data_IF_282983842006
#
_entry.id   IF_282983842006
#
_cell.length_a   1.000
_cell.length_b   1.000
_cell.length_c   1.000
_cell.angle_alpha   90.00
_cell.angle_beta   90.00
_cell.angle_gamma   90.00
#
_symmetry.space_group_name_H-M   'P 1'
#
loop_
_entity.id
_entity.type
_entity.pdbx_description
1 polymer ?
#
# COMPACT_ATOMS: atom_id res chain seq x y z
N UNK A 1 20.16 35.19 16.07
CA UNK A 1 19.13 35.82 16.16
C UNK A 1 18.72 36.00 15.15
N UNK A 2 17.94 35.49 14.68
CA UNK A 2 16.39 35.21 13.66
C UNK A 2 15.32 34.33 14.01
N UNK A 3 14.23 34.51 14.94
CA UNK A 3 13.70 33.35 14.70
C UNK A 3 12.61 33.46 13.94
N UNK A 4 12.46 32.41 13.13
CA UNK A 4 11.37 32.78 11.89
C UNK A 4 10.27 31.97 12.78
N UNK A 5 9.56 32.89 12.49
CA UNK A 5 7.61 32.45 12.73
C UNK A 5 6.83 31.59 11.93
N UNK A 6 6.98 31.05 11.28
CA UNK A 6 6.07 30.33 10.40
C UNK A 6 6.48 29.15 10.25
N UNK A 7 6.69 28.10 11.79
CA UNK A 7 6.08 26.72 11.83
C UNK A 7 4.93 26.60 12.54
N UNK A 8 4.09 27.26 12.84
CA UNK A 8 2.92 27.49 13.94
C UNK A 8 1.60 27.57 13.41
N UNK A 9 0.94 27.12 11.85
CA UNK A 9 -0.02 27.20 11.51
C UNK A 9 -0.18 25.95 10.72
N UNK A 10 0.33 25.17 10.56
CA UNK A 10 -0.29 23.92 9.29
C UNK A 10 -0.81 22.71 9.94
N UNK A 11 -0.52 22.65 11.20
CA UNK A 11 -1.79 21.21 12.02
C UNK A 11 -2.72 21.84 12.42
N UNK A 12 -3.10 23.20 12.62
CA UNK A 12 -4.59 22.93 12.83
C UNK A 12 -5.35 23.23 11.68
N UNK A 13 -5.00 23.74 10.45
CA UNK A 13 -5.74 23.94 9.53
C UNK A 13 -6.54 22.66 8.64
N UNK A 14 -5.85 21.70 9.29
CA UNK A 14 -6.59 20.16 8.54
C UNK A 14 -7.69 19.75 8.92
N UNK A 15 -8.83 20.49 10.03
CA UNK A 15 -9.77 19.53 10.74
C UNK A 15 -10.68 20.60 10.21
N UNK A 16 -10.86 21.70 9.21
CA UNK A 16 -11.73 22.87 8.98
C UNK A 16 -12.14 22.61 7.66
N UNK A 17 -11.35 22.16 6.90
CA UNK A 17 -12.17 21.90 5.20
C UNK A 17 -13.39 21.47 5.19
N UNK A 18 -13.79 20.81 5.55
CA UNK A 18 -15.38 20.43 5.34
C UNK A 18 -16.30 21.11 5.79
N UNK A 19 -15.94 22.92 6.64
CA UNK A 19 -16.88 23.73 6.67
C UNK A 19 -16.65 24.71 5.35
N UNK A 20 -15.66 24.79 4.65
CA UNK A 20 -15.41 25.63 3.60
C UNK A 20 -15.83 25.32 2.25
N UNK A 21 -16.37 26.08 1.63
CA UNK A 21 -16.63 26.29 0.49
C UNK A 21 -15.44 26.54 -0.71
N UNK A 22 -14.94 25.66 -1.79
CA UNK A 22 -14.53 25.41 -2.93
C UNK A 22 -13.43 26.53 -3.04
N UNK A 23 -13.94 27.84 -2.98
CA UNK A 23 -13.30 29.11 -3.58
C UNK A 23 -12.72 29.53 -2.48
N UNK A 24 -12.49 29.16 -1.03
CA UNK A 24 -12.10 29.50 0.54
C UNK A 24 -10.93 28.74 0.67
N UNK A 25 -11.23 27.04 0.08
CA UNK A 25 -10.30 25.90 0.05
C UNK A 25 -8.90 26.43 -1.11
N UNK A 26 -9.52 27.01 -2.29
CA UNK A 26 -7.99 27.37 -2.93
C UNK A 26 -7.67 28.50 -2.58
N UNK A 27 -8.31 29.51 -1.53
CA UNK A 27 -7.16 30.35 -1.21
C UNK A 27 -6.96 29.90 0.33
N UNK A 28 -7.34 29.19 0.66
CA UNK A 28 -6.38 28.65 2.04
C UNK A 28 -5.48 27.75 1.63
N UNK A 29 -5.52 27.01 0.45
CA UNK A 29 -4.17 26.23 -0.07
C UNK A 29 -3.16 26.91 -0.80
N UNK A 30 -3.38 28.29 -1.16
CA UNK A 30 -3.08 29.29 -2.40
C UNK A 30 -2.70 28.48 -3.49
N UNK A 31 -3.72 27.62 -3.99
CA UNK A 31 -4.42 27.04 -5.08
C UNK A 31 -5.31 28.24 -5.98
N UNK A 32 -5.61 27.23 -7.06
CA UNK A 32 -6.68 27.59 -8.41
C UNK A 32 -7.25 26.42 -8.96
N UNK A 33 -8.32 26.64 -9.83
CA UNK A 33 -9.24 25.34 -10.41
C UNK A 33 -8.24 25.25 -11.44
N UNK A 34 -6.93 25.75 -12.09
CA UNK A 34 -5.85 25.97 -12.88
C UNK A 34 -4.80 24.79 -12.11
N UNK A 35 -5.07 24.39 -10.76
CA UNK A 35 -3.94 23.81 -10.01
C UNK A 35 -2.85 24.49 -9.29
N UNK A 36 -1.62 23.96 -9.29
CA UNK A 36 -0.66 24.76 -8.81
C UNK A 36 0.39 24.79 -9.84
N UNK A 37 1.13 25.98 -9.94
CA UNK A 37 2.37 26.09 -10.64
C UNK A 37 3.49 24.72 -10.31
N UNK A 38 4.08 24.29 -11.43
CA UNK A 38 4.95 23.30 -11.28
C UNK A 38 6.26 23.68 -10.59
N UNK A 39 6.36 24.83 -10.16
CA UNK A 39 7.74 25.65 -9.47
C UNK A 39 7.14 25.35 -8.16
N UNK A 40 6.04 25.71 -7.68
CA UNK A 40 5.65 25.74 -6.12
C UNK A 40 5.22 24.62 -5.65
N UNK A 41 4.62 23.85 -6.49
CA UNK A 41 4.99 22.27 -6.35
C UNK A 41 6.24 21.03 -5.74
N UNK A 42 6.88 21.70 -6.60
CA UNK A 42 8.22 21.40 -5.96
C UNK A 42 9.23 22.41 -5.18
N UNK A 43 8.86 23.04 -5.11
CA UNK A 43 8.91 23.72 -3.31
C UNK A 43 8.34 23.14 -2.41
N UNK A 44 6.77 23.07 -2.21
CA UNK A 44 6.46 22.47 -1.77
C UNK A 44 6.66 20.46 -1.25
N UNK A 45 7.10 20.40 -2.18
CA UNK A 45 7.62 18.83 -2.61
C UNK A 45 8.64 18.53 -1.63
N UNK A 46 9.85 19.88 -1.64
CA UNK A 46 10.87 19.59 -0.82
C UNK A 46 10.63 19.66 0.77
N UNK A 47 9.67 20.40 1.20
CA UNK A 47 8.98 21.42 2.27
C UNK A 47 8.06 19.84 3.28
N UNK A 48 6.98 19.17 2.58
CA UNK A 48 6.40 18.47 2.88
C UNK A 48 7.04 17.14 2.94
N UNK A 49 7.71 16.55 1.79
CA UNK A 49 8.62 15.46 1.61
C UNK A 49 7.51 14.59 0.64
N UNK A 50 8.08 13.48 0.11
CA UNK A 50 6.57 12.78 -0.75
C UNK A 50 5.49 12.30 0.26
N UNK A 51 4.49 11.91 -0.93
CA UNK A 51 3.22 11.15 -0.29
C UNK A 51 3.35 9.74 -0.03
N UNK A 52 4.17 9.26 0.55
CA UNK A 52 4.57 7.86 1.02
C UNK A 52 4.00 7.53 2.14
N UNK A 53 3.80 6.63 2.84
CA UNK A 53 3.76 6.24 4.08
C UNK A 53 5.11 5.72 4.30
N UNK A 54 5.73 5.94 5.60
CA UNK A 54 7.47 5.51 5.98
C UNK A 54 7.37 4.22 5.58
N UNK A 55 8.12 3.43 5.22
CA UNK A 55 8.67 2.16 4.92
C UNK A 55 9.85 2.22 5.73
N UNK A 56 9.85 1.56 6.82
CA UNK A 56 10.93 1.05 7.59
C UNK A 56 11.72 0.43 7.06
N UNK A 57 12.59 0.66 5.96
CA UNK A 57 14.16 -0.24 5.61
C UNK A 57 15.29 0.39 6.59
N UNK A 58 15.78 -0.56 7.19
CA UNK A 58 17.32 -0.16 7.73
C UNK A 58 18.03 0.63 6.76
N UNK A 59 18.51 1.85 7.56
CA UNK A 59 19.42 2.98 6.13
C UNK A 59 20.53 1.80 6.57
N UNK A 60 21.43 1.89 5.38
CA UNK A 60 23.04 1.53 5.20
C UNK A 60 23.73 1.42 6.82
N UNK A 61 23.61 3.05 7.21
CA UNK A 61 24.68 3.07 8.82
C UNK A 61 24.10 1.32 10.07
N UNK A 62 22.63 1.27 9.59
CA UNK A 62 22.11 0.17 10.61
C UNK A 62 22.31 -1.17 10.76
N UNK A 63 22.40 -0.69 8.90
CA UNK A 63 22.97 -2.45 8.79
C UNK A 63 24.66 -2.45 8.79
N UNK A 64 25.07 -1.74 8.61
CA UNK A 64 26.75 -1.81 8.79
C UNK A 64 26.32 -2.42 10.36
N UNK A 65 26.24 -1.55 11.28
CA UNK A 65 26.10 -1.78 12.44
C UNK A 65 25.93 -3.03 13.38
N UNK A 66 24.49 -3.47 12.27
CA UNK A 66 24.00 -4.94 13.02
C UNK A 66 24.84 -5.90 12.71
N UNK A 67 25.93 -6.05 11.93
CA UNK A 67 26.96 -6.83 12.33
C UNK A 67 28.07 -6.77 12.81
N UNK A 68 28.11 -5.54 14.10
CA UNK A 68 28.28 -5.82 15.28
C UNK A 68 27.54 -6.59 16.46
N UNK A 69 26.39 -6.65 16.23
CA UNK A 69 25.58 -7.21 17.19
C UNK A 69 25.33 -8.54 17.49
N UNK A 70 25.97 -9.29 16.71
CA UNK A 70 26.28 -11.00 16.53
C UNK A 70 27.11 -10.83 17.52
N UNK A 71 26.72 -12.33 18.40
CA UNK A 71 27.35 -12.73 19.51
C UNK A 71 28.96 -13.03 18.97
N UNK A 72 29.24 -13.54 17.69
CA UNK A 72 30.56 -14.28 17.01
C UNK A 72 31.54 -13.08 17.12
N UNK A 73 30.90 -11.90 16.21
CA UNK A 73 31.44 -10.69 16.21
C UNK A 73 31.99 -9.99 17.23
N UNK A 74 31.30 -9.91 18.41
CA UNK A 74 31.64 -9.29 19.65
C UNK A 74 32.90 -10.29 20.38
N UNK A 75 32.69 -11.69 20.77
CA UNK A 75 33.99 -12.64 20.77
C UNK A 75 34.87 -12.31 19.47
N UNK A 76 35.04 -12.24 18.42
CA UNK A 76 36.43 -11.80 17.81
C UNK A 76 36.92 -10.75 18.28
N UNK A 77 35.99 -9.78 18.72
CA UNK A 77 37.08 -8.74 19.25
C UNK A 77 37.30 -8.41 20.08
N UNK A 78 36.72 -9.31 21.34
CA UNK A 78 37.39 -9.96 22.34
C UNK A 78 38.42 -10.46 22.63
N UNK A 79 38.54 -11.30 21.73
CA UNK A 79 39.67 -12.05 21.90
C UNK A 79 40.86 -11.53 20.49
N UNK A 80 40.42 -10.60 19.83
CA UNK A 80 41.98 -9.72 19.29
C UNK A 80 42.37 -8.75 20.30
N UNK A 81 41.98 -8.05 21.47
CA UNK A 81 42.16 -7.24 22.37
C UNK A 81 42.77 -8.59 22.81
N UNK A 82 42.66 -9.46 23.27
CA UNK A 82 42.97 -9.73 24.46
C UNK A 82 44.52 -10.61 23.47
N UNK A 83 44.55 -10.91 22.70
CA UNK A 83 45.74 -11.13 21.55
C UNK A 83 47.15 -10.36 21.66
N UNK A 84 46.19 -8.73 21.31
CA UNK A 84 46.75 -7.56 21.55
C UNK A 84 48.21 -7.58 23.00
N UNK A 85 46.99 -7.66 23.82
CA UNK A 85 47.56 -7.17 25.37
C UNK A 85 48.47 -8.53 25.68
N UNK A 86 48.14 -9.61 25.13
CA UNK A 86 49.20 -10.90 25.56
C UNK A 86 50.46 -10.94 24.87
N UNK A 87 50.62 -9.62 23.75
CA UNK A 87 51.84 -9.56 23.73
C UNK A 87 52.12 -10.34 21.73
N UNK A 88 50.70 -10.94 21.41
CA UNK A 88 50.60 -11.67 20.17
C UNK A 88 50.38 -10.65 19.36
N UNK A 89 50.70 -9.70 18.58
CA UNK A 89 49.71 -8.73 17.84
C UNK A 89 49.55 -9.24 16.21
N UNK A 90 50.33 -10.21 15.78
CA UNK A 90 50.53 -10.73 14.44
C UNK A 90 49.13 -11.14 14.15
N UNK A 91 48.61 -11.96 15.78
CA UNK A 91 47.30 -12.95 15.81
C UNK A 91 46.28 -12.42 15.77
N UNK A 92 46.30 -10.75 16.59
CA UNK A 92 45.29 -9.71 16.79
C UNK A 92 44.58 -9.36 15.61
N UNK A 93 46.04 -8.80 14.68
CA UNK A 93 46.07 -8.45 13.37
C UNK A 93 45.16 -9.33 12.30
N UNK A 94 45.59 -10.72 12.42
CA UNK A 94 44.63 -11.82 11.39
C UNK A 94 43.35 -11.77 11.79
N UNK A 95 42.75 -11.62 13.06
CA UNK A 95 41.67 -12.11 13.81
C UNK A 95 41.07 -10.69 13.58
N UNK A 96 41.63 -9.69 13.30
CA UNK A 96 40.68 -8.32 12.90
C UNK A 96 40.51 -8.44 11.20
N UNK A 97 41.63 -8.76 10.71
CA UNK A 97 41.22 -8.95 9.24
C UNK A 97 40.27 -9.91 8.70
N UNK A 98 39.99 -11.02 9.42
CA UNK A 98 39.39 -12.04 8.94
C UNK A 98 37.82 -11.33 9.76
N UNK A 99 37.70 -10.90 10.62
CA UNK A 99 36.24 -9.69 11.02
C UNK A 99 35.70 -9.27 10.43
N UNK A 100 37.03 -8.33 9.53
CA UNK A 100 36.63 -7.05 8.28
C UNK A 100 36.35 -7.31 7.24
N UNK A 101 36.62 -8.95 7.00
CA UNK A 101 36.07 -9.55 5.59
C UNK A 101 34.76 -9.84 5.94
N UNK A 102 34.54 -10.48 7.24
CA UNK A 102 33.10 -11.08 7.63
C UNK A 102 32.03 -10.18 7.81
N UNK A 103 32.63 -8.85 8.16
CA UNK A 103 31.75 -7.69 8.86
C UNK A 103 31.29 -7.02 6.88
N UNK A 104 32.68 -7.08 5.82
CA UNK A 104 32.37 -6.61 4.51
C UNK A 104 31.29 -7.52 3.97
N UNK A 105 31.36 -8.82 3.47
CA UNK A 105 30.63 -9.40 3.04
C UNK A 105 29.41 -10.09 3.80
N UNK A 106 28.98 -9.70 4.87
CA UNK A 106 27.56 -9.66 5.75
C UNK A 106 27.11 -8.45 5.20
N UNK A 107 27.66 -7.36 5.80
CA UNK A 107 27.17 -5.59 5.07
C UNK A 107 26.56 -5.79 3.46
N UNK A 108 27.70 -5.77 2.55
CA UNK A 108 27.19 -6.68 0.99
C UNK A 108 25.98 -7.02 0.84
N UNK A 109 25.49 -8.67 1.26
CA UNK A 109 24.78 -9.26 1.20
C UNK A 109 23.57 -8.43 1.84
N UNK A 110 23.23 -8.47 3.05
CA UNK A 110 22.39 -7.74 3.31
C UNK A 110 21.79 -6.53 3.12
N UNK A 111 22.99 -5.58 2.27
CA UNK A 111 22.45 -4.28 1.97
C UNK A 111 21.92 -4.46 0.35
N UNK A 112 22.28 -5.70 -0.42
CA UNK A 112 21.88 -6.03 -1.61
C UNK A 112 20.79 -6.34 -1.14
N UNK A 113 20.13 -7.49 -0.44
CA UNK A 113 18.94 -8.06 -0.26
C UNK A 113 17.90 -6.77 0.01
N UNK A 114 18.31 -6.33 0.90
CA UNK A 114 17.68 -4.83 1.42
C UNK A 114 16.98 -3.91 0.54
N UNK A 115 18.10 -3.74 -0.24
CA UNK A 115 17.93 -2.91 -1.84
C UNK A 115 17.01 -3.44 -3.20
N UNK A 116 17.10 -4.92 -2.90
CA UNK A 116 16.29 -5.79 -3.99
C UNK A 116 14.91 -5.61 -4.00
N UNK A 117 14.67 -5.62 -2.29
CA UNK A 117 13.08 -5.66 -1.34
C UNK A 117 12.47 -4.36 -2.00
N UNK A 118 13.38 -3.58 -1.84
CA UNK A 118 12.81 -1.86 -2.31
C UNK A 118 12.71 -1.41 -3.46
N UNK A 119 13.63 -2.20 -4.27
CA UNK A 119 13.46 -2.18 -5.84
C UNK A 119 12.34 -2.84 -6.19
N UNK A 120 11.55 -3.90 -5.84
CA UNK A 120 10.50 -3.83 -5.93
C UNK A 120 9.39 -3.61 -5.62
N UNK A 121 8.86 -3.33 -4.01
CA UNK A 121 8.46 -2.21 -3.70
C UNK A 121 8.06 -1.17 -4.31
N UNK A 122 8.82 -0.44 -5.18
CA UNK A 122 8.74 0.56 -5.50
C UNK A 122 8.59 0.68 -7.40
N UNK A 123 8.32 -0.82 -7.86
CA UNK A 123 7.69 -1.32 -8.94
C UNK A 123 6.24 -1.15 -8.78
N UNK A 124 5.77 -1.13 -7.50
CA UNK A 124 4.63 -0.41 -7.81
C UNK A 124 4.09 0.98 -7.50
N UNK A 125 4.05 1.34 -8.11
CA UNK A 125 3.41 3.24 -7.98
C UNK A 125 1.66 3.29 -8.88
N UNK A 126 1.11 3.98 -7.44
CA UNK A 126 0.05 4.32 -7.64
C UNK A 126 -0.12 5.64 -8.75
N UNK A 127 -0.72 5.94 -9.71
CA UNK A 127 -0.64 7.04 -10.84
C UNK A 127 -1.64 8.21 -10.46
N UNK A 128 -1.63 9.26 -10.48
CA UNK A 128 -2.91 10.05 -10.07
C UNK A 128 -3.09 11.18 -11.36
N UNK A 129 -3.77 11.58 -11.81
CA UNK A 129 -4.25 12.51 -12.88
C UNK A 129 -4.60 13.93 -11.97
N UNK A 130 -3.42 14.84 -12.08
CA UNK A 130 -3.13 16.13 -11.36
C UNK A 130 -3.44 17.24 -12.15
N UNK A 131 -3.89 18.40 -12.23
CA UNK A 131 -3.86 19.19 -13.34
C UNK A 131 -2.95 20.47 -12.26
N UNK A 132 -1.71 20.48 -13.40
CA UNK A 132 -0.32 21.93 -12.91
C UNK A 132 -0.73 22.42 -13.86
N UNK A 133 -0.55 23.93 -13.42
CA UNK A 133 0.00 25.15 -14.72
C UNK A 133 -1.30 25.18 -16.15
N UNK A 134 -2.73 24.77 -15.25
CA UNK A 134 -3.71 24.53 -16.23
C UNK A 134 -3.99 23.36 -17.29
N UNK A 135 -2.68 22.33 -16.79
CA UNK A 135 -2.98 21.32 -17.70
C UNK A 135 -2.91 20.31 -16.85
N UNK A 136 -3.87 19.13 -17.31
CA UNK A 136 -3.86 18.08 -16.85
C UNK A 136 -3.16 16.67 -16.68
N UNK A 137 -1.95 16.26 -16.02
CA UNK A 137 -0.79 15.36 -16.51
C UNK A 137 -0.95 13.69 -15.38
N UNK A 138 -0.82 13.09 -15.61
CA UNK A 138 -0.38 11.69 -14.96
C UNK A 138 0.82 11.87 -14.08
N UNK A 139 1.02 11.70 -13.09
CA UNK A 139 1.98 11.86 -12.72
C UNK A 139 2.28 10.80 -11.18
N UNK A 140 2.97 10.27 -10.70
CA UNK A 140 3.43 9.16 -9.33
C UNK A 140 2.53 9.62 -8.24
N UNK A 141 1.83 9.01 -7.84
CA UNK A 141 1.08 9.71 -6.43
C UNK A 141 2.33 9.82 -5.01
N UNK A 142 3.17 9.47 -5.39
CA UNK A 142 4.57 10.00 -4.16
C UNK A 142 4.87 11.66 -4.26
N UNK A 143 4.40 11.91 -5.79
CA UNK A 143 4.59 13.12 -6.08
C UNK A 143 3.87 14.19 -5.68
N UNK A 144 2.37 14.23 -5.12
CA UNK A 144 2.05 14.74 -4.67
C UNK A 144 2.04 15.79 -3.30
N UNK A 145 1.56 16.95 -3.23
CA UNK A 145 1.79 17.70 -2.42
C UNK A 145 0.25 18.40 -1.73
N UNK A 146 0.14 18.99 -0.50
CA UNK A 146 -1.36 19.73 -0.31
C UNK A 146 -0.93 20.73 -1.37
N UNK A 147 -2.01 21.02 -1.65
CA UNK A 147 -2.82 22.08 -2.70
C UNK A 147 -3.02 21.65 -4.40
N UNK A 148 -2.34 20.74 -5.02
CA UNK A 148 -2.59 20.10 -6.07
C UNK A 148 -3.89 19.54 -6.02
N UNK A 149 -4.62 19.52 -7.46
CA UNK A 149 -5.89 19.63 -8.06
C UNK A 149 -6.00 18.26 -8.49
N UNK A 150 -6.42 17.06 -7.98
CA UNK A 150 -6.54 16.11 -8.38
C UNK A 150 -7.64 15.58 -8.47
N UNK A 151 -7.96 14.45 -10.05
CA UNK A 151 -9.09 14.17 -10.34
C UNK A 151 -9.11 12.53 -10.39
N UNK A 152 -10.04 11.97 -9.58
CA UNK A 152 -10.80 10.69 -9.35
C UNK A 152 -11.62 10.53 -10.34
N UNK A 153 -11.50 8.77 -10.48
CA UNK A 153 -12.46 8.18 -11.59
C UNK A 153 -13.10 6.84 -11.18
N UNK A 154 -14.10 6.53 -11.41
CA UNK A 154 -14.69 5.22 -11.02
C UNK A 154 -13.43 4.69 -10.84
N UNK A 155 -13.06 3.28 -10.16
CA UNK A 155 -11.82 2.26 -9.72
C UNK A 155 -10.90 2.62 -9.10
N UNK A 156 -10.90 4.23 -9.26
CA UNK A 156 -9.50 4.67 -8.70
C UNK A 156 -9.26 4.78 -7.27
N UNK A 157 -7.83 4.50 -6.71
CA UNK A 157 -7.63 4.40 -5.25
C UNK A 157 -7.28 5.99 -5.13
N UNK A 158 -7.73 6.89 -3.78
CA UNK A 158 -7.75 7.70 -3.34
C UNK A 158 -6.79 8.21 -2.86
N UNK A 159 -5.29 8.85 -3.64
CA UNK A 159 -4.14 8.97 -3.63
C UNK A 159 -3.84 9.93 -2.56
N UNK A 160 -4.50 10.56 -1.96
CA UNK A 160 -4.07 11.80 -0.50
C UNK A 160 -5.44 12.17 0.27
N UNK A 161 -5.53 12.48 1.08
CA UNK A 161 -6.83 13.39 1.74
C UNK A 161 -6.90 14.87 1.24
N UNK A 162 -7.98 14.77 0.71
CA UNK A 162 -8.23 15.49 -0.24
C UNK A 162 -10.09 16.51 -0.04
N UNK A 163 -10.42 17.69 -0.40
CA UNK A 163 -11.25 18.40 -0.25
C UNK A 163 -12.25 18.17 -1.45
N UNK A 164 -13.42 17.89 -1.89
CA UNK A 164 -13.65 17.76 -2.96
C UNK A 164 -14.28 19.19 -3.11
N UNK A 165 -13.87 19.80 -4.18
CA UNK A 165 -14.40 21.12 -5.22
C UNK A 165 -15.46 21.00 -5.93
N UNK A 166 -15.15 19.61 -6.86
CA UNK A 166 -16.42 19.15 -8.15
C UNK A 166 -16.46 17.74 -7.92
N UNK A 167 -17.74 17.36 -8.14
CA UNK A 167 -18.18 15.65 -8.09
C UNK A 167 -19.20 15.59 -8.99
N UNK A 168 -19.54 14.54 -9.57
CA UNK A 168 -20.86 13.68 -10.58
C UNK A 168 -20.92 12.36 -9.51
N UNK A 169 -22.22 12.23 -9.06
CA UNK A 169 -22.11 11.05 -8.68
C UNK A 169 -21.62 9.72 -7.98
N UNK A 170 -20.70 10.76 -7.10
CA UNK A 170 -19.84 9.85 -6.37
C UNK A 170 -19.89 8.92 -5.57
N UNK A 171 -19.41 8.19 -5.21
CA UNK A 171 -19.99 6.96 -3.97
C UNK A 171 -18.14 6.55 -3.68
N UNK A 172 -17.95 6.42 -2.76
CA UNK A 172 -16.51 5.65 -2.51
C UNK A 172 -16.76 4.96 -0.92
N UNK A 173 -16.07 3.63 -1.18
CA UNK A 173 -15.90 2.29 -0.84
C UNK A 173 -14.59 2.63 0.51
N UNK A 174 -15.18 3.26 1.63
CA UNK A 174 -14.09 3.76 3.05
C UNK A 174 -13.69 2.20 3.86
N UNK A 175 -13.74 1.00 3.22
CA UNK A 175 -13.54 -0.04 4.59
C UNK A 175 -12.26 0.27 4.73
N UNK A 176 -11.09 0.68 4.28
CA UNK A 176 -9.67 0.92 4.50
C UNK A 176 -9.26 1.36 5.59
N UNK A 177 -10.79 2.55 5.85
CA UNK A 177 -10.65 3.25 7.04
C UNK A 177 -11.55 2.89 8.34
N UNK A 178 -12.55 2.14 8.04
CA UNK A 178 -14.26 1.82 9.20
C UNK A 178 -13.90 0.64 8.97
N UNK A 179 -13.76 -0.55 8.17
CA UNK A 179 -13.77 -1.83 8.08
C UNK A 179 -15.57 -1.54 7.43
N UNK A 180 -16.04 -0.74 7.11
CA UNK A 180 -17.58 -1.15 6.50
C UNK A 180 -17.40 -1.04 4.56
N UNK A 181 -17.86 -2.44 3.96
CA UNK A 181 -17.84 -2.28 2.77
C UNK A 181 -18.93 -1.34 2.15
N UNK A 182 -19.95 -0.66 2.25
CA UNK A 182 -20.97 0.01 1.71
C UNK A 182 -20.51 1.20 1.54
N UNK A 183 -20.37 1.38 0.30
CA UNK A 183 -20.37 3.28 -0.07
C UNK A 183 -20.76 4.00 0.43
N UNK A 184 -19.76 5.06 0.33
CA UNK A 184 -20.90 6.61 0.83
C UNK A 184 -20.91 7.39 0.11
N UNK A 185 -22.10 8.15 -0.55
CA UNK A 185 -22.20 9.31 -1.36
C UNK A 185 -21.53 10.50 -0.70
N UNK A 186 -20.65 10.89 -1.13
CA UNK A 186 -19.66 12.24 -1.32
C UNK A 186 -20.34 13.31 -2.07
N UNK A 187 -20.25 15.03 -1.68
CA UNK A 187 -20.68 15.82 -2.82
C UNK A 187 -18.93 16.90 -2.05
N UNK A 188 -19.52 18.36 -2.84
CA UNK A 188 -18.63 19.46 -2.89
C UNK A 188 -19.01 20.04 -1.75
N UNK A 189 -20.61 19.98 -1.31
CA UNK A 189 -21.26 20.45 -0.34
C UNK A 189 -20.13 20.93 0.83
N UNK A 190 -20.65 22.29 1.12
CA UNK A 190 -20.06 22.73 2.57
C UNK A 190 -20.89 21.65 3.90
N UNK A 191 -20.59 21.29 4.66
CA UNK A 191 -20.81 20.71 5.90
C UNK A 191 -21.42 21.81 6.97
N UNK A 192 -22.43 21.91 7.73
CA UNK A 192 -22.68 22.85 8.54
C UNK A 192 -22.31 22.90 9.88
N UNK A 193 -22.34 21.94 10.26
CA UNK A 193 -21.29 21.52 11.61
C UNK A 193 -20.32 20.64 11.59
N UNK A 194 -19.51 20.18 12.59
CA UNK A 194 -18.14 19.62 12.83
C UNK A 194 -18.81 17.70 12.84
N UNK A 195 -18.27 17.14 11.64
CA UNK A 195 -18.87 15.24 11.92
C UNK A 195 -18.39 14.81 13.00
N UNK A 196 -18.65 14.32 13.63
CA UNK A 196 -18.48 13.86 14.74
C UNK A 196 -16.80 12.68 14.49
N UNK A 197 -16.96 12.27 13.17
CA UNK A 197 -15.40 11.50 12.66
C UNK A 197 -15.28 11.51 11.82
N UNK A 198 -14.18 12.17 11.22
CA UNK A 198 -13.62 12.19 9.86
C UNK A 198 -14.17 11.65 8.83
N UNK A 199 -14.49 10.24 8.99
CA UNK A 199 -15.03 9.41 7.42
C UNK A 199 -16.52 10.00 7.37
N UNK A 200 -17.21 10.76 8.46
CA UNK A 200 -18.45 11.31 8.59
C UNK A 200 -19.07 12.48 7.54
N UNK A 201 -17.82 13.00 7.23
CA UNK A 201 -17.69 14.09 6.27
C UNK A 201 -17.61 13.23 4.92
N UNK A 202 -18.79 14.24 4.50
CA UNK A 202 -19.59 13.99 3.11
C UNK A 202 -18.63 14.46 1.91
N UNK A 203 -17.95 15.43 2.01
CA UNK A 203 -17.08 16.46 1.49
C UNK A 203 -15.37 15.93 1.26
N UNK A 204 -15.07 15.31 2.08
CA UNK A 204 -13.88 14.50 1.85
C UNK A 204 -13.42 13.46 1.21
N UNK A 205 -12.31 13.42 0.66
CA UNK A 205 -11.82 11.82 0.18
C UNK A 205 -11.12 11.49 1.13
N UNK A 206 -10.38 10.03 1.27
CA UNK A 206 -9.54 10.26 2.08
C UNK A 206 -8.39 8.54 1.75
N UNK A 207 -7.04 8.89 1.86
CA UNK A 207 -6.15 8.40 1.50
C UNK A 207 -6.30 6.43 1.36
N UNK A 208 -6.07 5.84 0.57
CA UNK A 208 -6.53 4.34 0.48
C UNK A 208 -7.90 3.84 0.47
N UNK A 209 -9.04 5.16 0.35
CA UNK A 209 -10.47 4.61 -0.08
C UNK A 209 -10.43 4.36 -1.75
N UNK A 210 -11.49 3.58 -2.10
CA UNK A 210 -11.69 3.20 -3.50
C UNK A 210 -13.27 4.13 -4.06
N UNK A 211 -12.97 4.60 -5.07
CA UNK A 211 -14.23 4.87 -5.96
C UNK A 211 -14.83 4.32 -6.58
N UNK A 212 -16.33 3.97 -5.93
CA UNK A 212 -16.85 2.98 -6.39
C UNK A 212 -17.80 3.42 -7.70
N UNK A 213 -18.60 4.86 -7.57
CA UNK A 213 -19.51 5.34 -8.47
C UNK A 213 -18.56 7.02 -9.26
N UNK A 214 -18.91 7.34 -10.16
CA UNK A 214 -19.10 8.34 -10.24
C UNK A 214 -17.81 9.11 -10.68
N UNK A 215 -16.99 10.62 -10.34
CA UNK A 215 -16.00 11.14 -10.51
C UNK A 215 -16.24 12.50 -9.44
N UNK A 216 -14.79 12.77 -9.21
CA UNK A 216 -14.54 13.66 -8.65
C UNK A 216 -13.57 14.82 -8.88
N UNK A 217 -13.24 16.36 -8.65
CA UNK A 217 -12.13 17.06 -8.42
C UNK A 217 -11.87 17.18 -6.89
N UNK A 218 -10.97 17.39 -6.62
CA UNK A 218 -10.43 17.46 -4.82
C UNK A 218 -8.92 17.88 -4.67
N UNK A 219 -8.80 19.02 -4.33
CA UNK A 219 -7.92 19.80 -3.63
C UNK A 219 -6.91 18.68 -2.36
N UNK A 220 -5.40 18.53 -2.81
CA UNK A 220 -4.71 17.70 -1.89
C UNK A 220 -4.83 18.52 -0.21
N UNK A 221 -5.27 17.99 0.63
CA UNK A 221 -5.20 18.68 1.88
C UNK A 221 -4.18 17.86 2.66
N UNK A 222 -3.75 17.44 2.83
CA UNK A 222 -2.71 16.64 3.50
C UNK A 222 -2.50 15.11 2.98
N UNK A 223 -1.10 14.82 3.07
CA UNK A 223 0.02 13.65 2.21
C UNK A 223 0.70 13.18 3.44
N UNK A 224 0.92 11.78 3.09
CA UNK A 224 1.96 10.66 3.87
C UNK A 224 1.35 11.13 5.13
N UNK A 225 2.50 10.17 6.02
CA UNK A 225 1.82 10.60 7.60
C UNK A 225 1.00 11.26 8.19
N UNK A 226 0.54 12.32 7.34
CA UNK A 226 -0.33 13.31 7.97
C UNK A 226 -2.12 13.17 7.46
N UNK A 227 -2.27 11.82 6.44
CA UNK A 227 -3.58 11.59 5.99
C UNK A 227 -3.99 11.13 7.66
N UNK A 228 -5.23 10.86 6.94
CA UNK A 228 -6.00 10.05 8.22
C UNK A 228 -5.70 8.50 7.99
N UNK A 229 -5.63 7.97 6.96
CA UNK A 229 -5.43 6.34 7.18
C UNK A 229 -3.68 6.63 7.64
N UNK A 230 -2.60 7.65 7.36
CA UNK A 230 -1.01 7.54 7.99
C UNK A 230 -1.11 8.02 9.72
N UNK A 231 -2.11 8.66 9.88
CA UNK A 231 -2.58 8.63 11.40
C UNK A 231 -3.05 6.81 11.74
N UNK A 232 -3.54 6.37 11.58
CA UNK A 232 -4.20 4.89 11.96
C UNK A 232 -2.98 3.89 11.59
N UNK A 233 -2.35 4.18 10.62
CA UNK A 233 -0.87 2.98 10.37
C UNK A 233 -0.15 3.34 11.49
N UNK A 234 0.37 4.65 11.99
CA UNK A 234 0.82 5.14 12.87
C UNK A 234 0.22 4.04 14.27
N UNK A 235 -0.99 3.63 14.43
CA UNK A 235 -1.25 3.63 15.41
C UNK A 235 -1.28 1.99 15.97
N UNK A 236 -1.00 1.23 14.35
CA UNK A 236 -0.56 0.12 14.17
C UNK A 236 0.59 -0.86 14.16
N UNK A 237 1.67 0.58 13.99
CA UNK A 237 2.83 -0.05 14.35
C UNK A 237 3.47 -1.07 14.81
N UNK A 238 2.79 -1.76 15.22
CA UNK A 238 3.41 -3.29 16.11
C UNK A 238 4.63 -3.85 15.54
N UNK A 239 5.52 -4.31 15.63
CA UNK A 239 6.32 -4.92 15.36
C UNK A 239 5.49 -6.04 14.94
N UNK A 240 5.71 -6.38 13.53
CA UNK A 240 5.31 -7.99 12.77
C UNK A 240 5.61 -9.34 13.51
N UNK A 241 4.81 -9.91 13.99
CA UNK A 241 5.46 -11.10 14.48
C UNK A 241 6.68 -11.91 13.20
N UNK A 242 7.31 -12.74 14.22
CA UNK A 242 8.21 -13.45 13.29
C UNK A 242 7.84 -14.40 12.62
N UNK A 243 8.18 -14.83 11.39
CA UNK A 243 7.09 -16.02 11.09
C UNK A 243 8.04 -17.62 11.50
N UNK A 244 7.20 -18.44 11.29
CA UNK A 244 7.34 -19.66 11.89
C UNK A 244 9.24 -20.19 11.54
N UNK A 245 8.77 -19.96 10.13
CA UNK A 245 11.02 -20.23 9.88
C UNK A 245 12.03 -19.28 10.38
N UNK A 246 11.63 -17.80 10.42
CA UNK A 246 12.76 -17.12 11.22
C UNK A 246 13.03 -17.82 12.75
N UNK A 247 11.78 -18.00 13.55
CA UNK A 247 11.87 -18.55 14.91
C UNK A 247 12.82 -20.04 14.60
N UNK A 248 12.41 -21.00 13.53
CA UNK A 248 12.57 -21.71 13.41
C UNK A 248 14.75 -21.77 13.32
N UNK A 249 15.26 -20.85 12.25
CA UNK A 249 16.12 -20.27 12.04
C UNK A 249 16.90 -19.92 13.13
N UNK A 250 16.50 -19.00 13.81
CA UNK A 250 17.05 -18.88 15.17
C UNK A 250 16.88 -19.70 16.25
N UNK A 251 16.06 -21.02 16.20
CA UNK A 251 16.12 -21.93 17.54
C UNK A 251 17.28 -22.87 16.90
N UNK A 252 17.73 -23.01 15.36
CA UNK A 252 18.76 -23.65 14.89
C UNK A 252 20.23 -22.85 15.31
N UNK A 253 20.23 -21.58 14.82
CA UNK A 253 21.63 -21.09 15.15
C UNK A 253 21.69 -21.34 16.90
N UNK A 254 20.94 -21.01 18.00
CA UNK A 254 21.10 -21.19 19.07
C UNK A 254 21.81 -22.24 19.52
N UNK A 255 20.70 -23.53 19.14
CA UNK A 255 21.55 -24.72 18.91
C UNK A 255 22.77 -24.93 18.48
N UNK A 256 23.42 -24.59 17.19
CA UNK A 256 24.69 -24.17 16.90
C UNK A 256 25.47 -23.25 17.81
N UNK A 257 24.98 -22.62 18.21
CA UNK A 257 25.84 -21.53 19.00
C UNK A 257 25.86 -22.44 20.62
N UNK A 258 25.32 -23.07 21.41
CA UNK A 258 25.22 -23.92 22.17
C UNK A 258 26.45 -24.84 22.06
N UNK A 259 26.17 -25.33 20.89
CA UNK A 259 27.15 -26.92 20.38
C UNK A 259 28.29 -26.41 20.62
N UNK A 260 28.81 -25.08 20.23
CA UNK A 260 30.15 -24.45 19.37
C UNK A 260 31.23 -24.00 20.47
N UNK A 261 29.86 -23.54 21.82
CA UNK A 261 30.51 -23.38 22.70
C UNK A 261 31.07 -24.65 23.95
N UNK A 262 30.06 -25.72 23.98
CA UNK A 262 30.62 -26.65 24.80
C UNK A 262 31.97 -27.61 23.58
N UNK A 263 31.72 -27.27 22.87
CA UNK A 263 32.79 -27.47 21.87
C UNK A 263 34.45 -27.41 22.04
N UNK A 264 34.06 -26.02 22.19
CA UNK A 264 35.42 -25.07 21.97
C UNK A 264 35.56 -25.07 24.23
N UNK A 265 35.07 -25.24 24.94
CA UNK A 265 35.33 -25.88 26.11
C UNK A 265 36.48 -26.80 26.12
N UNK A 266 35.33 -27.73 25.64
CA UNK A 266 36.81 -29.40 25.43
C UNK A 266 37.15 -29.12 24.90
N UNK A 267 37.47 -28.67 23.42
CA UNK A 267 38.95 -28.54 22.95
C UNK A 267 39.66 -27.64 23.95
N UNK A 268 39.34 -26.73 24.50
CA UNK A 268 40.31 -25.78 25.24
C UNK A 268 40.91 -26.21 26.35
N UNK A 269 39.84 -28.06 27.23
CA UNK A 269 40.18 -27.91 28.17
C UNK A 269 41.08 -29.00 27.95
N UNK A 270 40.41 -29.86 26.55
CA UNK A 270 41.54 -31.06 26.57
C UNK A 270 43.43 -30.36 25.62
N UNK A 271 43.22 -29.57 24.91
CA UNK A 271 44.80 -28.62 25.37
C UNK A 271 45.52 -28.14 26.15
N UNK A 272 44.90 -27.76 26.90
CA UNK A 272 45.51 -27.19 28.20
C UNK A 272 45.93 -28.51 29.10
N UNK A 273 44.91 -29.58 28.92
CA UNK A 273 45.26 -30.85 29.54
C UNK A 273 46.58 -31.77 28.79
N UNK A 274 46.72 -31.19 27.60
CA UNK A 274 48.06 -31.89 27.05
C UNK A 274 49.31 -30.72 27.19
N UNK A 275 49.28 -29.88 28.14
CA UNK A 275 50.34 -29.40 28.65
C UNK A 275 50.29 -27.88 27.33
N UNK A 276 49.71 -27.61 26.23
CA UNK A 276 50.10 -25.99 25.38
C UNK A 276 50.03 -25.00 26.23
N UNK A 277 50.33 -23.87 25.74
CA UNK A 277 49.70 -22.81 25.98
C UNK A 277 48.53 -22.53 26.26
N UNK A 278 47.86 -22.43 27.25
CA UNK A 278 46.33 -21.88 27.40
C UNK A 278 45.96 -20.72 26.02
N UNK A 279 47.12 -19.44 26.10
CA UNK A 279 46.51 -18.60 24.93
C UNK A 279 46.26 -19.32 23.83
N UNK A 280 46.78 -20.03 23.33
CA UNK A 280 47.27 -20.81 22.49
C UNK A 280 46.27 -21.84 22.34
N UNK A 281 45.61 -22.64 23.37
CA UNK A 281 44.67 -23.39 23.23
C UNK A 281 42.81 -22.76 23.20
N UNK A 282 43.21 -21.91 23.81
CA UNK A 282 41.86 -20.96 23.78
C UNK A 282 41.54 -20.44 22.13
N UNK A 283 42.95 -19.84 21.53
CA UNK A 283 42.75 -19.47 20.47
C UNK A 283 42.18 -20.74 18.78
N UNK A 284 43.22 -21.37 19.54
CA UNK A 284 42.40 -22.48 18.75
C UNK A 284 41.39 -23.19 18.80
N UNK A 285 40.83 -23.16 19.79
CA UNK A 285 39.11 -23.39 20.29
C UNK A 285 38.16 -22.72 19.55
N UNK A 286 38.54 -21.12 19.70
CA UNK A 286 37.89 -19.99 19.03
C UNK A 286 37.68 -20.31 17.33
N UNK A 287 38.71 -20.51 17.11
CA UNK A 287 39.14 -20.49 15.49
C UNK A 287 38.07 -21.66 14.94
N UNK A 288 37.83 -22.70 15.89
CA UNK A 288 37.00 -23.94 15.32
C UNK A 288 35.62 -23.60 15.62
N UNK A 289 35.51 -22.81 16.64
CA UNK A 289 34.23 -22.48 17.29
C UNK A 289 33.57 -21.26 15.90
N UNK A 290 33.95 -20.58 15.68
CA UNK A 290 33.82 -19.94 14.67
C UNK A 290 33.42 -20.09 12.97
N UNK A 291 34.48 -21.03 12.72
CA UNK A 291 34.02 -22.01 11.30
C UNK A 291 32.53 -23.40 11.82
N UNK A 292 32.12 -23.17 12.62
CA UNK A 292 30.88 -24.05 12.69
C UNK A 292 29.03 -23.06 13.13
N UNK A 293 29.42 -21.51 13.39
CA UNK A 293 28.52 -20.86 13.16
C UNK A 293 28.04 -20.38 11.84
N UNK A 294 26.82 -20.74 11.46
CA UNK A 294 26.60 -20.19 10.00
C UNK A 294 26.26 -18.81 9.92
N UNK A 295 27.57 -18.13 9.61
CA UNK A 295 26.86 -16.61 10.08
C UNK A 295 26.02 -16.20 8.43
N UNK A 296 25.96 -16.67 7.39
CA UNK A 296 25.22 -16.04 5.98
C UNK A 296 24.17 -17.06 5.53
N UNK A 297 23.37 -17.48 6.86
CA UNK A 297 22.07 -18.24 7.08
C UNK A 297 20.91 -17.15 6.59
N UNK A 298 20.85 -16.08 7.50
CA UNK A 298 19.87 -14.88 6.99
C UNK A 298 19.85 -14.11 5.85
N UNK A 299 21.19 -14.17 5.33
CA UNK A 299 21.30 -13.35 3.97
C UNK A 299 21.17 -14.31 3.22
N UNK A 300 21.28 -15.25 3.19
CA UNK A 300 20.87 -16.58 2.12
C UNK A 300 19.18 -17.05 2.18
N UNK A 301 18.70 -16.59 3.47
CA UNK A 301 16.80 -16.44 2.87
C UNK A 301 16.74 -15.48 2.64
N UNK A 302 17.13 -13.98 2.95
CA UNK A 302 16.85 -13.49 1.98
C UNK A 302 16.71 -13.00 0.43
N UNK A 303 17.93 -13.21 0.24
CA UNK A 303 18.42 -13.34 -1.28
C UNK A 303 17.40 -14.86 -1.72
N UNK A 304 17.44 -15.61 -1.02
CA UNK A 304 16.49 -16.88 -1.96
C UNK A 304 14.77 -16.28 -2.02
N UNK A 305 14.30 -15.63 -1.07
CA UNK A 305 12.90 -15.25 -0.88
C UNK A 305 12.69 -13.73 -1.75
N UNK A 306 13.39 -13.08 -2.16
CA UNK A 306 13.75 -12.26 -2.96
C UNK A 306 13.50 -12.29 -4.27
N UNK A 307 14.57 -13.28 -4.62
CA UNK A 307 14.83 -14.37 -5.97
C UNK A 307 13.37 -14.88 -6.42
N UNK A 308 12.62 -15.35 -5.47
CA UNK A 308 11.35 -15.82 -5.73
C UNK A 308 10.18 -15.06 -5.58
N UNK A 309 10.17 -13.96 -5.00
CA UNK A 309 9.24 -12.65 -5.09
C UNK A 309 10.02 -11.58 -6.21
N UNK A 310 10.92 -11.87 -7.05
CA UNK A 310 10.95 -11.39 -8.26
C UNK A 310 10.40 -12.47 -9.58
N UNK A 311 10.65 -13.49 -9.13
CA UNK A 311 9.69 -14.95 -10.18
C UNK A 311 8.32 -14.34 -10.21
N UNK A 312 7.86 -14.39 -8.75
CA UNK A 312 6.43 -14.17 -8.66
C UNK A 312 6.16 -12.65 -9.31
N UNK A 313 7.00 -11.78 -9.26
CA UNK A 313 6.50 -10.45 -10.35
C UNK A 313 6.08 -10.05 -11.80
N UNK A 314 7.43 -11.37 -11.84
CA UNK A 314 6.95 -12.06 -13.90
C UNK A 314 5.90 -12.48 -14.02
N UNK A 315 5.07 -13.31 -13.04
CA UNK A 315 3.79 -13.81 -13.22
C UNK A 315 2.93 -12.99 -12.63
N UNK A 316 3.36 -11.36 -12.95
CA UNK A 316 2.05 -10.72 -12.49
C UNK A 316 1.73 -10.49 -10.86
N UNK A 317 2.44 -11.27 -9.76
CA UNK A 317 2.37 -11.37 -8.71
C UNK A 317 2.93 -10.87 -7.84
N UNK A 318 2.26 -9.69 -7.13
CA UNK A 318 3.37 -8.76 -6.72
C UNK A 318 3.32 -9.22 -4.89
N UNK A 319 4.63 -9.82 -4.42
CA UNK A 319 4.45 -9.67 -3.17
C UNK A 319 5.14 -8.63 -2.00
N UNK A 320 4.25 -8.62 -1.35
CA UNK A 320 3.76 -7.04 -0.07
C UNK A 320 5.63 -7.38 0.66
N UNK A 321 5.12 -8.64 1.19
CA UNK A 321 5.79 -8.82 2.54
C UNK A 321 6.69 -10.54 2.11
N UNK A 322 8.14 -10.74 1.93
CA UNK A 322 8.55 -11.28 1.63
C UNK A 322 8.26 -13.11 2.44
N UNK A 323 8.25 -12.50 4.23
CA UNK A 323 7.83 -13.75 4.98
C UNK A 323 6.57 -14.36 4.44
N UNK A 324 5.57 -13.54 3.97
CA UNK A 324 4.70 -14.34 3.78
C UNK A 324 4.55 -15.38 2.72
N UNK A 325 5.41 -15.20 1.39
CA UNK A 325 6.00 -16.33 0.24
C UNK A 325 6.47 -18.15 0.94
N UNK A 326 7.18 -17.79 2.11
CA UNK A 326 7.51 -19.09 2.96
C UNK A 326 6.46 -19.36 3.66
N UNK A 327 5.06 -18.61 4.11
CA UNK A 327 3.57 -19.07 4.62
C UNK A 327 2.94 -19.63 3.41
N UNK A 328 2.88 -19.40 2.29
CA UNK A 328 2.42 -19.63 1.76
C UNK A 328 2.74 -21.18 0.74
N UNK A 329 3.77 -21.69 1.01
CA UNK A 329 4.97 -22.81 0.89
C UNK A 329 4.42 -24.11 1.70
N UNK A 330 3.78 -23.47 3.21
CA UNK A 330 3.55 -24.80 4.20
C UNK A 330 2.03 -24.18 4.35
N UNK A 331 1.33 -23.57 3.53
CA UNK A 331 -0.17 -23.63 3.32
C UNK A 331 -1.21 -24.97 3.38
N UNK A 332 -1.82 -25.27 4.26
CA UNK A 332 -2.78 -26.43 4.45
C UNK A 332 -3.60 -26.31 4.80
N UNK A 333 -4.45 -24.71 4.60
CA UNK A 333 -5.81 -24.46 4.61
C UNK A 333 -5.73 -22.83 4.08
N UNK A 334 -6.45 -22.76 2.74
CA UNK A 334 -6.45 -21.24 2.31
C UNK A 334 -8.31 -20.76 2.81
N UNK A 335 -8.10 -19.65 2.90
CA UNK A 335 -9.39 -18.78 3.32
C UNK A 335 -9.18 -17.45 2.01
N UNK A 336 -10.17 -17.56 1.10
CA UNK A 336 -10.36 -16.96 0.22
C UNK A 336 -11.45 -16.07 -0.06
N UNK A 337 -11.69 -14.82 -0.43
CA UNK A 337 -12.68 -14.27 -0.97
C UNK A 337 -13.21 -14.68 -2.04
N UNK A 338 -14.20 -14.78 -2.54
CA UNK A 338 -15.05 -14.95 -3.61
C UNK A 338 -15.06 -14.33 -5.29
N UNK A 339 -15.74 -12.57 -4.24
CA UNK A 339 -16.00 -11.30 -5.44
C UNK A 339 -14.52 -10.83 -5.61
N UNK A 340 -13.71 -10.94 -7.18
CA UNK A 340 -13.16 -10.28 -7.62
C UNK A 340 -11.39 -10.73 -7.58
N UNK A 341 -11.22 -12.22 -6.72
CA UNK A 341 -10.63 -13.02 -5.88
C UNK A 341 -10.62 -14.22 -7.28
N UNK A 342 -11.85 -15.02 -6.51
CA UNK A 342 -11.81 -16.48 -7.58
C UNK A 342 -12.46 -16.12 -8.89
N UNK A 343 -13.49 -14.77 -8.74
CA UNK A 343 -14.15 -14.27 -9.75
C UNK A 343 -13.46 -13.05 -10.72
N UNK A 344 -13.65 -13.37 -11.63
CA UNK A 344 -13.07 -11.65 -12.57
C UNK A 344 -14.03 -10.47 -11.68
N UNK A 345 -14.92 -10.45 -10.62
CA UNK A 345 -15.32 -9.26 -10.08
C UNK A 345 -16.71 -8.24 -11.21
N UNK A 346 -16.43 -8.70 -12.69
CA UNK A 346 -17.71 -8.70 -13.62
C UNK A 346 -19.11 -9.40 -13.23
N UNK A 347 -20.22 -8.89 -13.56
CA UNK A 347 -21.36 -9.18 -13.65
C UNK A 347 -21.93 -9.29 -15.11
N UNK A 348 -22.72 -10.63 -15.33
CA UNK A 348 -22.70 -10.50 -16.77
C UNK A 348 -24.47 -11.27 -16.58
N UNK A 349 -24.73 -10.47 -17.71
CA UNK A 349 -26.36 -10.52 -17.86
C UNK A 349 -26.80 -11.72 -18.67
N UNK A 350 -27.32 -12.83 -18.05
CA UNK A 350 -27.29 -14.02 -18.73
C UNK A 350 -28.40 -13.84 -19.90
N UNK A 351 -29.61 -13.30 -19.20
CA UNK A 351 -30.89 -13.64 -19.96
C UNK A 351 -32.01 -12.67 -19.29
N UNK A 352 -32.94 -12.40 -19.90
CA UNK A 352 -34.13 -11.54 -19.13
C UNK A 352 -35.55 -12.72 -19.20
N UNK A 353 -36.48 -11.82 -18.32
CA UNK A 353 -37.57 -12.68 -18.12
C UNK A 353 -38.67 -12.02 -17.68
N UNK A 354 -39.92 -12.46 -18.15
CA UNK A 354 -41.03 -11.44 -17.93
C UNK A 354 -41.51 -11.64 -16.73
N UNK A 355 -42.57 -10.92 -15.72
CA UNK A 355 -43.12 -10.89 -14.53
C UNK A 355 -43.42 -12.50 -14.33
N UNK A 356 -44.20 -13.22 -15.37
CA UNK A 356 -44.62 -14.99 -14.74
C UNK A 356 -44.09 -16.03 -15.47
N UNK A 357 -42.39 -15.09 -15.30
CA UNK A 357 -40.59 -15.68 -15.77
C UNK A 357 -40.95 -16.65 -16.70
N UNK A 358 -41.58 -16.49 -17.87
CA UNK A 358 -41.19 -16.76 -19.27
C UNK A 358 -40.04 -15.91 -19.87
N UNK A 359 -39.61 -16.88 -20.21
CA UNK A 359 -38.11 -16.21 -21.09
C UNK A 359 -38.52 -15.23 -22.03
N UNK A 360 -37.89 -14.27 -21.82
CA UNK A 360 -37.59 -13.12 -22.88
C UNK A 360 -36.70 -12.84 -23.77
N UNK A 361 -36.63 -12.56 -24.97
CA UNK A 361 -35.60 -12.18 -26.40
C UNK A 361 -35.10 -10.94 -25.63
N UNK A 362 -35.49 -10.29 -24.86
CA UNK A 362 -35.04 -8.98 -24.00
C UNK A 362 -35.40 -8.04 -24.75
N UNK A 363 -36.72 -8.17 -25.75
CA UNK A 363 -37.87 -6.91 -26.28
C UNK A 363 -37.87 -6.24 -25.66
N UNK A 364 -38.83 -7.26 -24.47
CA UNK A 364 -39.65 -6.21 -23.59
C UNK A 364 -39.35 -5.56 -22.62
N UNK A 365 -37.90 -6.52 -21.80
CA UNK A 365 -37.67 -6.13 -20.16
C UNK A 365 -36.19 -5.02 -20.74
N UNK A 366 -35.69 -5.48 -21.73
CA UNK A 366 -34.12 -4.80 -21.68
C UNK A 366 -34.21 -3.32 -22.37
N UNK A 367 -35.17 -2.95 -22.97
CA UNK A 367 -35.56 -1.45 -22.92
C UNK A 367 -35.88 -0.99 -22.22
N UNK A 368 -37.06 -1.54 -21.23
CA UNK A 368 -37.05 -0.86 -20.03
C UNK A 368 -35.60 -0.53 -18.82
N UNK A 369 -35.02 -1.71 -18.97
CA UNK A 369 -33.61 -1.37 -17.98
C UNK A 369 -33.04 -0.86 -18.53
N UNK A 370 -32.69 -0.29 -19.92
CA UNK A 370 -31.62 1.04 -20.27
C UNK A 370 -32.02 2.10 -19.84
N UNK A 371 -33.44 2.28 -19.23
CA UNK A 371 -34.59 3.32 -19.16
C UNK A 371 -33.86 3.41 -18.15
N UNK A 372 -33.90 2.65 -17.02
CA UNK A 372 -33.71 2.94 -15.70
C UNK A 372 -32.15 2.80 -15.52
N UNK A 373 -31.25 3.18 -16.53
CA UNK A 373 -30.03 2.57 -15.96
C UNK A 373 -28.99 4.27 -16.35
N UNK A 374 -27.95 3.98 -15.60
CA UNK A 374 -27.22 5.46 -15.56
C UNK A 374 -25.71 5.25 -15.86
N UNK A 375 -25.46 4.35 -16.75
CA UNK A 375 -24.21 4.23 -17.54
C UNK A 375 -23.90 4.98 -19.01
N UNK A 376 -22.78 5.44 -18.30
CA UNK A 376 -22.34 5.95 -19.78
C UNK A 376 -21.90 5.83 -21.10
N UNK A 377 -22.09 5.80 -22.13
CA UNK A 377 -21.86 5.02 -23.35
C UNK A 377 -21.45 5.64 -24.02
N UNK A 378 -20.11 5.79 -24.26
CA UNK A 378 -19.26 6.56 -25.15
C UNK A 378 -18.48 5.74 -26.47
N UNK A 379 -17.13 5.86 -26.22
CA UNK A 379 -16.12 4.51 -26.97
C UNK A 379 -16.10 3.35 -26.18
N UNK A 380 -16.78 4.06 -24.50
CA UNK A 380 -16.74 2.69 -23.90
C UNK A 380 -17.49 2.56 -22.72
N UNK A 381 -18.50 1.77 -22.10
CA UNK A 381 -19.29 2.28 -21.05
C UNK A 381 -19.04 1.58 -19.88
N UNK A 382 -19.02 2.62 -19.30
CA UNK A 382 -18.66 3.11 -17.65
C UNK A 382 -19.53 3.25 -17.01
N UNK A 383 -19.48 2.81 -15.73
CA UNK A 383 -20.83 2.93 -14.20
C UNK A 383 -20.49 1.94 -13.44
N UNK A 384 -22.03 2.04 -12.50
CA UNK A 384 -22.15 0.71 -11.89
C UNK A 384 -22.16 -0.75 -12.48
N UNK A 385 -21.60 -1.40 -12.32
CA UNK A 385 -21.49 -2.93 -12.88
C UNK A 385 -22.91 -3.53 -13.28
N UNK A 386 -23.80 -3.36 -12.80
CA UNK A 386 -24.86 -3.96 -13.02
C UNK A 386 -25.48 -3.21 -14.51
N UNK A 387 -25.28 -1.72 -14.05
CA UNK A 387 -25.53 -1.06 -15.36
C UNK A 387 -25.16 -1.50 -16.94
N UNK A 388 -24.06 -1.63 -16.60
CA UNK A 388 -22.61 -1.84 -17.52
C UNK A 388 -22.76 -3.04 -18.08
N UNK A 389 -23.63 -4.33 -16.96
CA UNK A 389 -23.77 -5.68 -17.96
C UNK A 389 -24.93 -5.97 -18.38
N UNK A 390 -26.66 -4.58 -18.10
CA UNK A 390 -27.60 -4.67 -18.83
C UNK A 390 -26.84 -4.40 -20.25
N UNK A 391 -25.80 -2.78 -20.53
CA UNK A 391 -25.71 -2.27 -21.49
C UNK A 391 -24.80 -3.36 -22.81
N UNK A 392 -23.64 -3.83 -22.03
CA UNK A 392 -23.01 -5.45 -22.84
C UNK A 392 -24.51 -5.99 -23.48
N UNK A 393 -24.91 -6.52 -22.60
CA UNK A 393 -26.04 -7.45 -23.40
C UNK A 393 -26.99 -6.90 -24.32
N UNK A 394 -27.12 -6.15 -24.13
CA UNK A 394 -28.32 -4.94 -25.07
C UNK A 394 -26.95 -4.62 -26.54
N UNK A 395 -25.89 -4.43 -26.35
CA UNK A 395 -25.24 -4.17 -27.27
C UNK A 395 -25.09 -5.90 -28.34
N UNK A 396 -24.29 -6.63 -27.35
CA UNK A 396 -24.02 -8.12 -28.00
C UNK A 396 -24.99 -8.79 -28.78
N UNK A 397 -26.61 -8.29 -28.46
CA UNK A 397 -27.51 -8.97 -29.21
C UNK A 397 -28.64 -7.76 -29.48
N UNK A 398 -28.05 -6.42 -30.17
CA UNK A 398 -28.48 -5.89 -31.14
C UNK A 398 -29.46 -5.17 -30.73
N UNK A 399 -29.75 -5.38 -29.35
CA UNK A 399 -30.74 -4.22 -28.63
C UNK A 399 -30.72 -2.60 -28.17
N UNK A 400 -29.45 -2.29 -28.22
CA UNK A 400 -28.29 -1.41 -28.30
C UNK A 400 -29.60 0.07 -28.36
N UNK A 401 -30.38 0.20 -29.57
CA UNK A 401 -31.11 1.00 -29.70
C UNK A 401 -33.10 0.67 -29.48
N UNK A 402 -33.12 -0.20 -28.57
CA UNK A 402 -34.54 -0.76 -28.37
C UNK A 402 -35.30 0.60 -27.31
N UNK A 403 -34.43 1.18 -26.42
CA UNK A 403 -34.67 2.26 -25.67
C UNK A 403 -35.22 3.79 -26.33
N UNK A 404 -34.67 4.09 -27.27
CA UNK A 404 -34.34 5.25 -28.23
C UNK A 404 -35.96 6.06 -28.44
N UNK A 405 -36.91 5.24 -27.80
CA UNK A 405 -38.68 5.94 -28.21
C UNK A 405 -38.91 6.36 -26.72
N UNK A 406 -38.07 6.21 -26.22
CA UNK A 406 -38.51 6.34 -24.69
C UNK A 406 -37.50 7.40 -24.13
N UNK A 407 -38.03 8.74 -23.31
CA UNK A 407 -37.98 9.62 -23.03
C UNK A 407 -37.79 9.49 -21.25
N UNK A 408 -36.78 10.28 -20.52
CA UNK A 408 -36.62 10.01 -19.17
C UNK A 408 -36.70 11.24 -18.81
N UNK A 409 -37.94 10.99 -17.92
CA UNK A 409 -38.64 12.60 -17.73
C UNK A 409 -37.82 12.80 -16.15
N UNK A 410 -37.79 12.17 -15.46
CA UNK A 410 -37.32 12.21 -13.87
C UNK A 410 -37.18 10.57 -13.55
N UNK A 411 -36.45 10.54 -12.57
CA UNK A 411 -35.68 9.45 -11.54
C UNK A 411 -36.09 9.65 -10.32
N UNK A 412 -36.00 8.75 -9.60
CA UNK A 412 -35.91 8.45 -8.13
C UNK A 412 -34.50 7.11 -7.97
N UNK A 413 -33.44 7.98 -7.15
CA UNK A 413 -32.16 7.63 -7.28
C UNK A 413 -32.13 5.89 -6.94
N UNK A 414 -31.38 5.05 -6.78
CA UNK A 414 -31.34 4.35 -5.67
C UNK A 414 -31.35 4.03 -4.15
N UNK A 415 -32.04 3.69 -3.49
CA UNK A 415 -32.51 3.90 -2.20
C UNK A 415 -32.02 2.42 -1.77
N UNK A 416 -31.48 2.03 -0.46
CA UNK A 416 -30.75 1.38 0.63
C UNK A 416 -32.16 0.38 0.96
N UNK A 417 -32.90 1.53 1.51
CA UNK A 417 -34.22 0.99 1.81
C UNK A 417 -35.14 0.03 0.64
N UNK A 418 -35.85 0.74 -0.12
CA UNK A 418 -36.44 0.43 -1.13
C UNK A 418 -35.93 -0.67 -1.97
N UNK A 419 -34.40 -0.56 -2.15
CA UNK A 419 -33.26 -2.01 -3.02
C UNK A 419 -33.90 -1.21 -4.22
N UNK A 420 -34.17 0.00 -4.72
CA UNK A 420 -34.72 0.00 -6.27
C UNK A 420 -34.72 1.08 -6.67
N UNK A 421 -33.93 1.42 -8.50
CA UNK A 421 -34.34 2.90 -8.87
C UNK A 421 -35.58 2.65 -9.60
N UNK A 422 -35.92 4.15 -9.29
CA UNK A 422 -37.25 4.26 -10.24
C UNK A 422 -37.79 5.38 -11.32
N UNK A 423 -37.69 5.22 -12.67
CA UNK A 423 -37.69 6.03 -13.26
C UNK A 423 -39.19 6.57 -14.05
N UNK A 424 -39.67 7.42 -14.32
CA UNK A 424 -40.55 8.34 -15.18
C UNK A 424 -40.37 8.48 -16.50
N UNK A 425 -40.99 7.83 -17.27
CA UNK A 425 -40.39 7.47 -18.47
C UNK A 425 -41.63 7.64 -19.50
N UNK A 426 -41.55 9.01 -20.99
CA UNK A 426 -42.57 8.70 -21.72
C UNK A 426 -41.91 8.06 -22.99
N UNK A 427 -43.07 7.56 -23.53
CA UNK A 427 -43.04 6.96 -25.10
C UNK A 427 -44.33 7.21 -25.41
N UNK A 428 -44.49 8.04 -26.94
CA UNK A 428 -44.84 8.56 -27.40
C UNK A 428 -45.77 9.36 -26.24
N UNK A 429 -47.17 9.56 -26.32
CA UNK A 429 -47.70 10.25 -25.19
C UNK A 429 -48.72 9.61 -23.85
N UNK A 430 -47.64 8.60 -23.83
CA UNK A 430 -47.94 7.32 -22.97
C UNK A 430 -46.68 8.23 -21.53
N UNK A 431 -47.20 8.16 -20.17
CA UNK A 431 -46.09 7.97 -19.13
C UNK A 431 -46.47 7.24 -18.09
N UNK A 432 -44.98 6.56 -18.09
CA UNK A 432 -44.86 4.90 -17.60
C UNK A 432 -44.32 5.03 -16.29
N UNK A 433 -43.97 4.75 -15.04
CA UNK A 433 -43.03 4.39 -14.10
C UNK A 433 -42.42 2.80 -14.36
N UNK A 434 -40.97 3.18 -14.20
CA UNK A 434 -40.43 2.26 -14.52
C UNK A 434 -39.63 1.49 -13.46
#
# INVERSE_FOLDING_TARGET
LAQGTDGQSLTAVTDEYWSQDPSEVYAALSTSENGLPSEEAARRLSLYGRNELPREGPGWPRILLSQFDNPMSLILVVVAILSGFLGQPEQAEIILVIMAVGVVLGFYNEFRATKMVQDLENSVSIKAVVTRDGKATELDSALLVPGDLVRVYIGDIVPADMRIVDSTDLQVNEAALTGESFPVDKNAEKLPARPSAPTQSTNLLFMSTVVTRGTAKGVVTSTGRRTQFGSISRMVERPHPESEFQKGTKRYGDLLLTFAFFLTVAIFGLNAAMGHSLINSLLFALAIAIGIVPEMMPAIVTITLSTGAHRMAKEQVVVKRLASMENLGNLDKLCTDKTGTLTEGKIVLEGSFTPDLTPDDGTKVIPLSLVCNDAIVDDAISGNPMDVAVWDYAIRNGLRDSAKDFIKVSEVPFDYQRRMVSVIAKKGDKLMLI
#
